data_IF_385686310015
#
_entry.id   IF_385686310015
#
_cell.length_a   1.000
_cell.length_b   1.000
_cell.length_c   1.000
_cell.angle_alpha   90.00
_cell.angle_beta   90.00
_cell.angle_gamma   90.00
#
_symmetry.space_group_name_H-M   'P 1'
#
loop_
_entity.id
_entity.type
_entity.pdbx_description
1 polymer ?
#
# COMPACT_ATOMS: atom_id res chain seq x y z
N UNK A 1 30.68 -6.83 -3.47
CA UNK A 1 30.56 -8.54 -3.68
C UNK A 1 30.25 -9.33 -2.62
N UNK A 2 28.43 -9.38 -2.90
CA UNK A 2 27.92 -10.82 -1.87
C UNK A 2 27.88 -11.84 -2.19
N UNK A 3 27.94 -13.07 -2.03
CA UNK A 3 27.94 -14.16 -2.99
C UNK A 3 27.05 -14.72 -2.07
N UNK A 4 26.06 -15.14 -2.28
CA UNK A 4 25.15 -15.73 -1.70
C UNK A 4 24.96 -17.12 -2.97
N UNK A 5 24.74 -18.17 -2.43
CA UNK A 5 24.79 -19.68 -3.02
C UNK A 5 23.43 -19.95 -3.75
N UNK A 6 22.24 -18.82 -3.61
CA UNK A 6 21.47 -19.20 -4.59
C UNK A 6 21.07 -19.83 -5.48
N UNK A 7 21.09 -20.68 -5.62
CA UNK A 7 20.34 -21.59 -6.96
C UNK A 7 19.03 -21.40 -6.98
N UNK A 8 18.77 -19.94 -7.62
CA UNK A 8 17.68 -19.70 -8.04
C UNK A 8 17.29 -20.09 -9.41
N UNK A 9 16.80 -21.18 -9.35
CA UNK A 9 15.75 -21.88 -10.48
C UNK A 9 15.10 -20.77 -10.71
N UNK A 10 15.81 -20.17 -11.60
CA UNK A 10 14.65 -18.41 -11.85
C UNK A 10 13.52 -19.24 -13.08
N UNK A 11 12.97 -19.04 -12.49
CA UNK A 11 11.37 -19.01 -13.16
C UNK A 11 11.05 -17.73 -13.40
N UNK A 12 11.06 -17.40 -14.44
CA UNK A 12 10.94 -15.90 -15.10
C UNK A 12 9.83 -16.06 -15.08
N UNK A 13 8.76 -16.15 -14.28
CA UNK A 13 7.72 -15.14 -13.70
C UNK A 13 7.94 -13.54 -13.81
N UNK A 14 7.25 -13.10 -14.69
CA UNK A 14 7.68 -11.47 -15.47
C UNK A 14 7.34 -10.47 -13.42
N UNK A 15 7.61 -9.78 -13.70
CA UNK A 15 7.27 -7.96 -12.94
C UNK A 15 6.18 -8.54 -12.94
N UNK A 16 5.61 -8.20 -11.66
CA UNK A 16 3.81 -8.13 -11.75
C UNK A 16 3.94 -5.94 -11.65
N UNK A 17 3.31 -5.75 -12.71
CA UNK A 17 3.15 -4.35 -13.00
C UNK A 17 1.40 -4.39 -12.58
N UNK A 18 0.78 -3.80 -11.58
CA UNK A 18 0.07 -3.61 -11.68
C UNK A 18 -1.40 -2.56 -11.99
N UNK A 19 -2.21 -2.74 -12.76
CA UNK A 19 -3.41 -1.72 -13.60
C UNK A 19 -3.93 -0.84 -13.30
N UNK A 20 -3.73 -0.23 -11.68
CA UNK A 20 -4.03 0.92 -11.19
C UNK A 20 -3.77 2.15 -12.37
N UNK A 21 -4.83 2.97 -11.85
CA UNK A 21 -4.64 4.19 -13.41
C UNK A 21 -3.36 5.08 -13.00
N UNK A 22 -3.12 5.45 -11.83
CA UNK A 22 -1.52 5.71 -11.58
C UNK A 22 -0.39 5.64 -11.40
N UNK A 23 -0.34 4.13 -11.02
CA UNK A 23 0.77 3.45 -11.34
C UNK A 23 1.81 3.50 -12.30
N UNK A 24 2.11 3.18 -12.96
CA UNK A 24 2.98 3.44 -14.22
C UNK A 24 3.10 4.88 -14.60
N UNK A 25 2.31 5.80 -14.34
CA UNK A 25 3.12 7.32 -14.86
C UNK A 25 3.45 8.19 -13.71
N UNK A 26 2.98 7.66 -12.43
CA UNK A 26 3.10 8.67 -11.65
C UNK A 26 3.88 8.15 -10.41
N UNK A 27 3.66 6.91 -10.20
CA UNK A 27 4.50 6.05 -9.01
C UNK A 27 5.66 5.34 -9.52
N UNK A 28 6.55 6.19 -9.47
CA UNK A 28 8.06 5.80 -9.71
C UNK A 28 9.03 5.43 -8.18
N UNK A 29 7.97 5.66 -6.86
CA UNK A 29 9.06 4.85 -5.84
C UNK A 29 8.64 3.43 -5.74
N UNK A 30 7.85 2.55 -6.08
CA UNK A 30 7.26 1.11 -5.74
C UNK A 30 8.25 0.83 -7.00
N UNK A 31 8.36 0.66 -7.81
CA UNK A 31 9.79 0.44 -9.20
C UNK A 31 10.79 0.72 -8.18
N UNK A 32 11.63 1.64 -7.90
CA UNK A 32 13.06 2.18 -7.35
C UNK A 32 12.96 1.34 -6.24
N UNK A 33 12.39 0.93 -5.23
CA UNK A 33 12.78 0.05 -4.25
C UNK A 33 12.54 -1.75 -4.63
N UNK A 34 12.08 -2.09 -6.08
CA UNK A 34 11.88 -3.28 -6.71
C UNK A 34 10.82 -3.89 -5.93
N UNK A 35 9.48 -3.33 -5.92
CA UNK A 35 8.39 -3.87 -4.75
C UNK A 35 7.82 -4.60 -6.24
N UNK A 36 7.78 -4.60 -7.41
CA UNK A 36 7.44 -5.44 -8.41
C UNK A 36 7.98 -7.04 -8.28
N UNK A 37 8.74 -7.18 -8.19
CA UNK A 37 10.07 -8.29 -7.96
C UNK A 37 9.36 -9.04 -6.41
N UNK A 38 9.63 -8.34 -5.67
CA UNK A 38 8.72 -8.46 -4.20
C UNK A 38 7.44 -9.44 -4.06
N UNK A 39 6.47 -8.58 -5.10
CA UNK A 39 5.28 -9.14 -4.88
C UNK A 39 5.06 -10.38 -5.95
N UNK A 40 5.78 -11.07 -6.37
CA UNK A 40 5.89 -12.51 -6.79
C UNK A 40 6.68 -12.99 -5.58
N UNK A 41 7.55 -12.76 -4.34
CA UNK A 41 7.42 -13.40 -2.87
C UNK A 41 6.29 -13.34 -2.13
N UNK A 42 5.84 -12.39 -1.44
CA UNK A 42 4.64 -11.96 -0.88
C UNK A 42 3.84 -10.54 -1.43
N UNK A 43 2.61 -10.55 -1.04
CA UNK A 43 1.78 -9.29 -1.43
C UNK A 43 1.16 -9.21 -0.25
N UNK A 44 1.87 -9.33 0.89
CA UNK A 44 1.35 -9.30 2.51
C UNK A 44 0.52 -10.25 3.05
N UNK A 45 -0.42 -9.85 4.47
CA UNK A 45 -0.94 -10.49 4.62
C UNK A 45 -1.92 -9.89 5.67
N UNK A 46 -3.28 -10.48 5.66
CA UNK A 46 -4.20 -9.49 6.45
C UNK A 46 -4.02 -9.35 8.16
N UNK A 47 -3.28 -10.02 8.64
CA UNK A 47 -2.65 -10.16 9.82
C UNK A 47 -1.71 -9.55 10.41
N UNK A 48 -1.14 -8.73 9.32
CA UNK A 48 -0.06 -7.66 9.43
C UNK A 48 -0.81 -6.42 9.58
N UNK A 49 -1.17 -5.60 10.56
CA UNK A 49 -1.86 -4.60 11.00
C UNK A 49 -0.97 -3.36 11.12
N UNK A 50 -0.77 -2.27 9.82
CA UNK A 50 0.05 -1.13 10.44
C UNK A 50 -1.12 -0.05 11.06
N UNK A 51 -0.30 0.52 11.93
CA UNK A 51 -1.14 1.81 11.90
C UNK A 51 -0.26 2.83 11.77
N UNK A 52 -1.44 3.85 11.42
CA UNK A 52 -1.07 5.19 10.53
C UNK A 52 -1.22 6.41 11.85
N UNK A 53 -0.24 6.73 12.72
CA UNK A 53 -0.72 8.30 13.09
C UNK A 53 -0.69 9.54 13.03
N UNK A 54 -1.92 9.99 12.38
CA UNK A 54 -1.37 10.84 12.05
C UNK A 54 -2.87 12.24 11.76
N UNK A 55 -3.55 12.83 10.90
CA UNK A 55 -4.74 13.53 10.39
C UNK A 55 -5.68 13.23 10.44
N UNK A 56 -5.68 11.50 10.38
CA UNK A 56 -7.12 10.38 10.31
C UNK A 56 -7.01 9.87 9.27
N UNK A 57 -7.96 9.32 8.28
CA UNK A 57 -8.15 8.79 7.32
C UNK A 57 -9.52 8.89 6.51
N UNK A 58 -9.61 9.23 5.44
CA UNK A 58 -10.47 9.20 4.46
C UNK A 58 -11.23 7.58 4.87
N UNK A 59 -12.76 7.55 5.52
CA UNK A 59 -12.87 6.02 6.03
C UNK A 59 -13.59 5.40 4.06
N UNK A 60 -14.22 6.44 3.62
CA UNK A 60 -14.93 6.18 2.17
C UNK A 60 -14.22 5.98 1.17
N UNK A 61 -13.02 6.34 1.21
CA UNK A 61 -11.98 6.15 0.06
C UNK A 61 -12.19 4.69 -0.88
N UNK A 62 -12.71 4.83 -2.31
CA UNK A 62 -12.60 3.57 -2.77
C UNK A 62 -11.53 3.01 -2.83
N UNK A 63 -10.21 3.72 -2.92
CA UNK A 63 -9.03 2.79 -2.88
C UNK A 63 -8.15 2.34 -1.58
N UNK A 64 -9.32 2.34 -0.61
CA UNK A 64 -9.10 2.02 0.81
C UNK A 64 -9.97 1.05 1.33
N UNK A 65 -11.12 0.94 0.72
CA UNK A 65 -12.69 0.13 0.69
C UNK A 65 -12.00 -1.68 0.96
N UNK A 66 -12.31 -1.70 2.45
CA UNK A 66 -12.43 -2.83 2.87
C UNK A 66 -10.36 -3.05 3.54
N UNK A 67 -9.49 -2.02 3.88
CA UNK A 67 -8.06 -2.08 4.21
C UNK A 67 -8.00 -1.46 5.41
N UNK A 68 -8.92 -0.63 6.09
CA UNK A 68 -8.88 0.25 7.02
C UNK A 68 -9.84 -0.86 8.26
N UNK A 69 -9.32 -0.58 9.45
CA UNK A 69 -9.97 -1.18 10.36
C UNK A 69 -10.87 -0.09 11.51
N UNK A 70 -11.20 -0.33 12.55
CA UNK A 70 -11.64 0.85 13.53
C UNK A 70 -10.47 1.24 13.91
N UNK A 71 -10.47 2.61 14.17
CA UNK A 71 -9.28 2.91 14.68
C UNK A 71 -9.54 4.17 15.53
N UNK A 72 -9.10 4.84 16.30
CA UNK A 72 -9.19 6.07 17.36
C UNK A 72 -8.47 7.34 17.20
N UNK A 73 -9.51 8.31 17.53
CA UNK A 73 -9.15 10.02 17.04
C UNK A 73 -8.97 10.27 18.61
N UNK A 74 -7.32 10.70 18.89
CA UNK A 74 -6.60 10.91 20.12
C UNK A 74 -7.37 12.44 20.21
N UNK A 75 -7.70 13.36 19.10
CA UNK A 75 -7.81 14.47 19.10
C UNK A 75 -9.18 14.72 19.77
N UNK A 76 -10.34 13.90 19.45
CA UNK A 76 -11.94 13.90 19.76
C UNK A 76 -12.00 12.63 20.26
N UNK A 77 -11.65 11.78 21.46
CA UNK A 77 -12.14 10.62 21.73
C UNK A 77 -13.55 9.93 21.91
N UNK A 78 -14.29 10.52 20.84
CA UNK A 78 -15.45 10.14 20.81
C UNK A 78 -15.78 9.90 19.10
N UNK A 79 -15.26 10.25 18.12
CA UNK A 79 -15.25 10.96 16.79
C UNK A 79 -14.74 9.80 16.17
N UNK A 80 -14.69 9.42 14.57
CA UNK A 80 -14.45 8.90 13.67
C UNK A 80 -12.88 8.95 13.42
N UNK A 81 -11.71 8.75 13.39
CA UNK A 81 -10.58 9.15 12.95
C UNK A 81 -10.76 9.51 11.32
N UNK A 82 -11.72 10.14 11.05
CA UNK A 82 -11.74 11.06 9.37
C UNK A 82 -10.57 12.20 9.24
N UNK A 83 -10.25 11.80 8.34
CA UNK A 83 -9.07 13.07 7.85
C UNK A 83 -9.97 13.99 7.78
N UNK A 84 -9.32 15.39 8.42
CA UNK A 84 -9.74 16.62 7.61
C UNK A 84 -8.55 17.41 6.77
N UNK A 85 -7.46 16.84 7.01
CA UNK A 85 -6.06 17.85 5.83
C UNK A 85 -5.33 17.01 4.69
N UNK A 86 -5.80 15.55 4.80
CA UNK A 86 -5.65 14.48 3.29
C UNK A 86 -4.13 14.03 3.78
N UNK A 87 -3.69 13.93 4.78
CA UNK A 87 -1.65 13.89 5.17
C UNK A 87 -1.95 12.58 5.69
N UNK A 88 -2.86 12.30 6.48
CA UNK A 88 -3.18 10.78 6.72
C UNK A 88 -3.81 9.46 5.63
N UNK A 89 -4.46 10.56 4.91
CA UNK A 89 -5.10 9.41 4.16
C UNK A 89 -4.02 9.07 2.78
N UNK A 90 -3.01 10.27 2.30
CA UNK A 90 -2.02 9.87 1.62
C UNK A 90 -0.89 8.83 2.13
N UNK A 91 -0.73 8.73 3.09
CA UNK A 91 0.47 8.14 4.10
C UNK A 91 -0.51 6.46 3.87
N UNK A 92 -1.32 6.27 3.91
CA UNK A 92 -2.37 4.80 4.00
C UNK A 92 -2.27 4.47 2.72
N UNK A 93 -2.96 5.06 1.47
CA UNK A 93 -2.29 5.03 0.18
C UNK A 93 -1.31 4.25 -0.12
N UNK A 94 -0.25 4.74 0.09
CA UNK A 94 1.22 5.15 -0.14
C UNK A 94 1.39 3.19 0.67
N UNK A 95 1.06 2.48 2.22
CA UNK A 95 1.06 1.60 2.83
C UNK A 95 0.37 0.23 2.39
N UNK A 96 -1.07 0.71 1.89
CA UNK A 96 -1.90 -0.05 1.45
C UNK A 96 -3.10 0.18 0.74
N UNK A 97 -3.12 0.79 -0.47
CA UNK A 97 -3.80 0.97 -1.03
C UNK A 97 -4.64 -0.40 -1.64
N UNK A 98 -5.42 -0.13 -2.36
CA UNK A 98 -5.90 -1.40 -3.38
C UNK A 98 -4.79 -1.78 -4.58
N UNK A 99 -4.70 -2.97 -4.55
CA UNK A 99 -4.10 -3.05 -6.25
C UNK A 99 -4.56 -3.97 -7.10
N UNK A 100 -4.42 -3.74 -8.51
CA UNK A 100 -5.23 -3.85 -9.46
C UNK A 100 -6.51 -3.72 -9.43
N UNK A 101 -6.84 -3.01 -9.14
CA UNK A 101 -8.66 -2.41 -8.69
C UNK A 101 -9.16 -1.52 -10.35
N UNK A 102 -8.14 -1.02 -10.65
CA UNK A 102 -8.08 0.23 -11.61
C UNK A 102 -8.53 1.34 -11.77
N UNK A 103 -8.28 1.31 -10.44
CA UNK A 103 -8.25 3.02 -9.79
C UNK A 103 -7.19 3.59 -9.30
N UNK A 104 -6.53 4.86 -8.73
CA UNK A 104 -6.08 5.34 -8.32
C UNK A 104 -4.13 4.89 -8.15
N UNK A 105 -3.66 3.88 -6.81
CA UNK A 105 -2.51 4.10 -6.32
C UNK A 105 -2.10 2.78 -6.20
N UNK A 106 -1.39 2.17 -6.53
CA UNK A 106 -0.49 0.33 -5.57
C UNK A 106 -0.06 1.05 -4.32
N UNK A 107 -0.18 0.24 -3.38
CA UNK A 107 0.16 0.17 -1.64
C UNK A 107 0.01 -0.90 -1.13
#
# INVERSE_FOLDING_TARGET
MYLTNDTITKNAEGTVTPNDMLFSTYQWNLPAIETELGWNLSKGSKEVIVAVVDTGVQINHPDLKGKLLTGYNAITNASTPEDDVGHGTHVSGIIGALVNNGEGVAG
#
